data_IF_700806816564
#
_entry.id   IF_700806816564
#
_cell.length_a   1.000
_cell.length_b   1.000
_cell.length_c   1.000
_cell.angle_alpha   90.00
_cell.angle_beta   90.00
_cell.angle_gamma   90.00
#
_symmetry.space_group_name_H-M   'P 1'
#
loop_
_entity.id
_entity.type
_entity.pdbx_description
1 polymer ?
#
# COMPACT_ATOMS: atom_id res chain seq x y z
N UNK A 1 -15.91 -24.49 -19.31
CA UNK A 1 -14.59 -23.77 -19.34
C UNK A 1 -14.21 -24.44 -18.37
N UNK A 2 -13.29 -25.18 -18.08
CA UNK A 2 -12.87 -26.11 -16.68
C UNK A 2 -11.79 -25.04 -16.27
N UNK A 3 -11.44 -24.86 -14.96
CA UNK A 3 -10.21 -23.89 -14.42
C UNK A 3 -8.78 -24.50 -14.87
N UNK A 4 -8.83 -25.66 -15.28
CA UNK A 4 -7.14 -25.70 -15.70
C UNK A 4 -7.48 -25.09 -17.37
N UNK A 5 -7.97 -25.14 -17.89
CA UNK A 5 -8.64 -24.36 -19.58
C UNK A 5 -7.64 -22.77 -19.66
N UNK A 6 -8.61 -22.21 -18.69
CA UNK A 6 -8.19 -20.79 -18.22
C UNK A 6 -6.78 -20.28 -17.73
N UNK A 7 -6.12 -21.64 -16.82
CA UNK A 7 -4.75 -21.12 -16.70
C UNK A 7 -3.99 -21.24 -17.83
N UNK A 8 -4.34 -22.72 -18.86
CA UNK A 8 -2.87 -22.46 -19.57
C UNK A 8 -3.35 -21.53 -20.78
N UNK A 9 -4.32 -21.18 -21.22
CA UNK A 9 -4.47 -19.65 -21.78
C UNK A 9 -4.04 -18.28 -20.72
N UNK A 10 -3.92 -18.29 -19.82
CA UNK A 10 -3.36 -17.19 -19.05
C UNK A 10 -1.53 -17.47 -19.31
N UNK A 11 -1.03 -18.35 -19.24
CA UNK A 11 0.08 -18.96 -18.98
C UNK A 11 0.25 -19.02 -20.62
N UNK A 12 -0.28 -19.16 -21.69
CA UNK A 12 0.11 -18.48 -23.22
C UNK A 12 0.37 -17.11 -23.31
N UNK A 13 -0.34 -16.23 -22.37
CA UNK A 13 -0.33 -15.00 -22.61
C UNK A 13 0.71 -14.26 -21.82
N UNK A 14 1.67 -14.94 -20.47
CA UNK A 14 2.69 -14.34 -19.64
C UNK A 14 4.22 -14.04 -20.31
N UNK A 15 4.08 -14.38 -21.59
CA UNK A 15 5.74 -13.94 -22.22
C UNK A 15 5.35 -12.67 -22.56
N UNK A 16 4.27 -12.36 -23.44
CA UNK A 16 3.68 -10.96 -23.90
C UNK A 16 3.59 -9.96 -22.57
N UNK A 17 3.03 -10.51 -21.41
CA UNK A 17 2.69 -9.84 -20.40
C UNK A 17 4.15 -9.30 -20.02
N UNK A 18 5.31 -10.08 -20.02
CA UNK A 18 6.46 -9.96 -19.27
C UNK A 18 7.04 -8.73 -20.50
N UNK A 19 6.60 -8.69 -22.03
CA UNK A 19 7.42 -7.66 -23.16
C UNK A 19 6.59 -6.87 -23.03
N UNK A 20 5.29 -6.20 -21.94
CA UNK A 20 4.49 -5.29 -22.16
C UNK A 20 3.62 -4.97 -23.47
N UNK A 21 3.32 -5.97 -23.46
CA UNK A 21 2.90 -6.18 -25.61
C UNK A 21 1.38 -6.30 -25.54
N UNK A 22 0.49 -6.56 -24.01
CA UNK A 22 -0.87 -7.06 -23.75
C UNK A 22 -1.38 -5.56 -24.24
N UNK A 23 -2.78 -5.54 -23.93
CA UNK A 23 -3.56 -4.28 -23.83
C UNK A 23 -3.30 -3.56 -22.22
N UNK A 24 -3.89 -2.56 -21.90
CA UNK A 24 -4.42 -2.65 -20.51
C UNK A 24 -5.40 -3.33 -20.07
N UNK A 25 -6.68 -3.81 -20.53
CA UNK A 25 -7.45 -4.47 -20.02
C UNK A 25 -6.89 -6.37 -19.92
N UNK A 26 -6.11 -6.61 -21.06
CA UNK A 26 -5.49 -8.10 -21.09
C UNK A 26 -4.72 -8.32 -19.56
N UNK A 27 -3.82 -7.12 -19.66
CA UNK A 27 -2.65 -7.00 -18.26
C UNK A 27 -3.66 -6.83 -16.98
N UNK A 28 -4.42 -6.05 -16.83
CA UNK A 28 -5.12 -6.38 -16.07
C UNK A 28 -6.01 -7.39 -15.85
N UNK A 29 -6.26 -8.66 -16.17
CA UNK A 29 -6.12 -9.78 -16.26
C UNK A 29 -5.41 -10.29 -15.69
N UNK A 30 -4.09 -10.49 -16.41
CA UNK A 30 -3.31 -11.41 -16.12
C UNK A 30 -2.51 -11.00 -14.52
N UNK A 31 -2.90 -9.48 -13.94
CA UNK A 31 -2.18 -9.18 -12.92
C UNK A 31 -3.04 -10.22 -11.76
N UNK A 32 -4.36 -9.56 -11.89
CA UNK A 32 -5.50 -10.35 -11.17
C UNK A 32 -5.03 -11.65 -11.12
N UNK A 33 -5.02 -12.46 -11.90
CA UNK A 33 -5.02 -13.59 -11.81
C UNK A 33 -3.62 -14.32 -11.00
N UNK A 34 -2.59 -13.56 -11.72
CA UNK A 34 -1.06 -13.84 -10.98
C UNK A 34 -0.99 -13.39 -9.46
N UNK A 35 -1.60 -12.30 -8.77
CA UNK A 35 -2.02 -12.22 -7.77
C UNK A 35 -2.92 -13.42 -6.31
N UNK A 36 -3.58 -14.44 -7.83
CA UNK A 36 -3.79 -15.37 -6.65
C UNK A 36 -3.70 -16.65 -6.99
N UNK A 37 -2.41 -17.22 -7.54
CA UNK A 37 -1.88 -18.08 -8.37
C UNK A 37 -0.33 -17.82 -8.22
N UNK A 38 0.44 -18.73 -7.22
CA UNK A 38 2.01 -18.55 -6.79
C UNK A 38 2.52 -19.25 -8.27
N UNK A 39 2.16 -20.36 -9.00
CA UNK A 39 2.88 -20.57 -10.01
C UNK A 39 2.48 -19.69 -11.21
N UNK A 40 1.93 -18.72 -11.41
CA UNK A 40 1.84 -17.92 -12.62
C UNK A 40 2.99 -16.60 -12.08
N UNK A 41 2.88 -16.48 -11.05
CA UNK A 41 3.21 -15.59 -9.96
C UNK A 41 5.31 -15.90 -10.63
N UNK A 42 5.38 -17.44 -10.55
CA UNK A 42 6.85 -17.42 -10.63
C UNK A 42 7.43 -17.53 -12.21
N UNK A 43 6.58 -17.94 -13.01
CA UNK A 43 6.47 -18.02 -14.35
C UNK A 43 6.72 -16.88 -15.10
N UNK A 44 5.62 -15.52 -14.57
CA UNK A 44 6.12 -14.23 -14.66
C UNK A 44 7.44 -13.58 -14.66
N UNK A 45 7.83 -14.07 -13.40
CA UNK A 45 9.08 -13.47 -12.62
C UNK A 45 10.24 -14.16 -13.54
N UNK A 46 10.00 -15.18 -14.32
CA UNK A 46 11.03 -15.98 -14.90
C UNK A 46 11.20 -15.07 -16.50
N UNK A 47 10.20 -15.00 -16.91
CA UNK A 47 9.92 -14.13 -17.76
C UNK A 47 10.01 -12.97 -17.97
N UNK A 48 9.91 -12.33 -17.07
CA UNK A 48 10.52 -10.63 -16.85
C UNK A 48 11.95 -10.70 -16.65
N UNK A 49 13.02 -11.51 -16.01
CA UNK A 49 14.48 -11.60 -15.80
C UNK A 49 14.86 -12.14 -17.50
N UNK A 50 14.30 -13.26 -18.20
CA UNK A 50 14.69 -12.54 -19.17
C UNK A 50 14.73 -12.08 -20.19
N UNK A 51 13.28 -11.52 -19.87
CA UNK A 51 13.12 -10.08 -21.03
C UNK A 51 14.04 -8.84 -20.55
N UNK A 52 14.49 -9.07 -19.32
CA UNK A 52 15.56 -7.81 -18.77
C UNK A 52 16.92 -8.14 -19.10
N UNK A 53 17.43 -10.00 -19.37
CA UNK A 53 18.55 -10.26 -20.00
C UNK A 53 18.61 -10.21 -21.22
N UNK A 54 17.75 -10.18 -22.20
CA UNK A 54 17.39 -9.53 -23.63
C UNK A 54 17.65 -8.25 -23.71
N UNK A 55 17.34 -7.22 -23.13
CA UNK A 55 17.21 -5.99 -22.84
C UNK A 55 18.90 -5.78 -22.58
N UNK A 56 19.15 -6.45 -21.49
CA UNK A 56 20.97 -6.05 -21.57
C UNK A 56 22.01 -6.64 -22.36
N UNK A 57 21.54 -7.56 -23.12
CA UNK A 57 22.47 -8.51 -24.31
C UNK A 57 22.38 -7.81 -25.46
N UNK A 58 20.93 -7.09 -25.86
CA UNK A 58 20.84 -5.72 -26.92
C UNK A 58 21.61 -5.09 -26.73
N UNK A 59 23.04 -5.14 -27.33
CA UNK A 59 24.12 -4.21 -27.64
C UNK A 59 23.57 -2.24 -27.13
N UNK A 60 23.61 -1.96 -26.03
CA UNK A 60 23.31 -0.64 -25.63
C UNK A 60 24.11 0.03 -26.79
N UNK A 61 23.57 0.63 -27.89
CA UNK A 61 23.34 1.96 -28.09
C UNK A 61 23.84 2.96 -26.98
N UNK A 62 24.92 3.21 -26.23
CA UNK A 62 25.22 3.66 -25.72
C UNK A 62 24.30 5.36 -25.13
N UNK A 63 22.94 4.86 -24.25
CA UNK A 63 22.18 6.38 -24.43
C UNK A 63 23.11 7.04 -23.55
N UNK A 64 23.61 8.06 -23.93
CA UNK A 64 24.43 9.48 -23.68
C UNK A 64 24.79 9.54 -22.59
N UNK A 65 25.74 9.22 -21.51
CA UNK A 65 25.50 9.00 -20.09
C UNK A 65 25.17 10.20 -19.29
N UNK A 66 25.37 11.64 -20.14
CA UNK A 66 24.09 12.71 -19.50
C UNK A 66 22.42 12.51 -19.73
N UNK A 67 21.89 11.67 -20.84
CA UNK A 67 20.86 11.60 -21.04
C UNK A 67 20.39 10.74 -19.43
N UNK A 68 20.89 9.93 -19.24
CA UNK A 68 20.98 8.46 -18.64
C UNK A 68 20.65 9.55 -16.98
N UNK A 69 21.94 10.23 -17.14
CA UNK A 69 21.39 11.18 -15.60
C UNK A 69 20.52 12.45 -15.96
N UNK A 70 19.92 12.67 -16.65
CA UNK A 70 18.78 13.72 -16.73
C UNK A 70 17.60 12.87 -16.52
N UNK A 71 17.67 11.54 -17.18
CA UNK A 71 16.19 10.85 -17.24
C UNK A 71 16.32 10.75 -15.05
N UNK A 72 17.38 9.53 -15.07
CA UNK A 72 17.37 9.52 -13.30
C UNK A 72 17.36 10.82 -12.55
N UNK A 73 17.60 11.91 -13.00
CA UNK A 73 17.19 12.58 -11.83
C UNK A 73 15.75 13.51 -12.13
N UNK A 74 15.11 13.64 -13.38
CA UNK A 74 13.40 13.13 -13.84
C UNK A 74 12.51 12.11 -12.80
N UNK A 75 13.22 11.19 -12.92
CA UNK A 75 12.17 10.18 -12.42
C UNK A 75 12.43 9.93 -10.79
N UNK A 76 13.72 10.34 -9.99
CA UNK A 76 13.88 10.83 -8.34
C UNK A 76 13.18 12.01 -8.21
N UNK A 77 13.44 13.44 -8.95
CA UNK A 77 12.03 14.38 -8.92
C UNK A 77 10.74 13.89 -8.38
N UNK A 78 9.86 13.16 -9.49
CA UNK A 78 8.68 12.21 -10.03
C UNK A 78 8.53 11.79 -8.62
N UNK A 79 9.29 10.58 -7.82
CA UNK A 79 9.20 9.96 -6.81
C UNK A 79 8.74 10.89 -5.80
N UNK A 80 9.75 11.62 -5.55
CA UNK A 80 9.46 12.55 -4.19
C UNK A 80 8.46 13.89 -4.49
N UNK A 81 7.94 14.00 -5.28
CA UNK A 81 6.86 14.40 -5.70
C UNK A 81 5.53 14.10 -4.52
N UNK A 82 5.78 12.36 -5.56
CA UNK A 82 4.22 11.94 -5.07
C UNK A 82 4.34 11.45 -3.74
N UNK A 83 5.49 11.45 -2.93
CA UNK A 83 5.49 10.79 -1.60
C UNK A 83 5.46 11.99 -0.54
N UNK A 84 5.72 13.52 -1.48
CA UNK A 84 5.58 14.54 -0.66
C UNK A 84 3.81 15.44 -0.71
N UNK A 85 3.18 14.62 -2.03
CA UNK A 85 1.72 14.87 -1.96
C UNK A 85 0.82 13.68 -1.02
N UNK A 86 1.41 12.71 -1.01
CA UNK A 86 1.00 11.08 0.35
C UNK A 86 0.90 11.98 2.00
N UNK A 87 2.03 12.79 2.03
CA UNK A 87 1.91 13.39 2.61
C UNK A 87 0.98 14.34 3.83
N UNK A 88 0.20 15.29 2.50
CA UNK A 88 -0.91 16.01 2.59
C UNK A 88 -1.71 15.08 2.60
N UNK A 89 -2.30 14.06 2.33
CA UNK A 89 -3.65 13.16 2.62
C UNK A 89 -3.41 12.16 4.02
N UNK A 90 -3.06 12.71 4.96
CA UNK A 90 -2.25 11.88 5.96
C UNK A 90 -3.66 12.87 6.96
N UNK A 91 -3.28 14.11 6.71
CA UNK A 91 -4.59 15.12 7.84
C UNK A 91 -5.65 14.32 7.13
N UNK A 92 -6.30 14.22 6.46
CA UNK A 92 -7.72 13.90 5.84
C UNK A 92 -7.69 12.59 6.52
N UNK A 93 -6.90 11.79 6.27
CA UNK A 93 -7.20 10.40 6.90
C UNK A 93 -6.78 11.00 8.59
N UNK A 94 -6.20 11.17 8.89
CA UNK A 94 -6.61 11.48 10.11
C UNK A 94 -7.91 11.77 11.33
N UNK A 95 -8.94 12.51 10.50
CA UNK A 95 -9.81 13.46 10.79
C UNK A 95 -10.82 12.37 10.51
N UNK A 96 -10.88 11.45 9.44
CA UNK A 96 -11.58 10.41 9.17
C UNK A 96 -11.92 9.45 9.95
N UNK A 97 -10.79 9.12 10.91
CA UNK A 97 -10.74 8.42 12.39
C UNK A 97 -11.80 8.61 13.16
N UNK A 98 -11.79 9.85 13.65
CA UNK A 98 -11.92 11.04 14.74
C UNK A 98 -13.29 10.99 14.62
N UNK A 99 -13.71 11.41 13.19
CA UNK A 99 -15.25 11.42 12.72
C UNK A 99 -15.95 10.31 12.80
N UNK A 100 -15.31 9.57 12.37
CA UNK A 100 -15.85 7.78 12.36
C UNK A 100 -16.04 6.97 13.56
N UNK A 101 -15.17 7.64 15.02
CA UNK A 101 -15.11 7.01 16.00
C UNK A 101 -16.03 8.18 16.71
N UNK A 102 -16.38 9.35 16.47
CA UNK A 102 -17.56 10.31 17.42
C UNK A 102 -18.71 9.19 16.75
N UNK A 103 -19.32 9.22 15.26
CA UNK A 103 -20.30 8.38 15.12
C UNK A 103 -20.73 7.31 15.50
N UNK A 104 -19.93 6.64 15.75
CA UNK A 104 -19.72 5.21 16.27
C UNK A 104 -19.74 5.41 17.86
N UNK A 105 -19.84 6.25 18.12
CA UNK A 105 -19.70 6.35 20.06
C UNK A 105 -21.31 6.65 19.76
N UNK A 106 -21.96 7.93 19.07
CA UNK A 106 -23.10 8.57 19.07
C UNK A 106 -24.43 7.36 18.83
N UNK A 107 -24.04 6.43 18.17
CA UNK A 107 -24.96 5.50 17.58
C UNK A 107 -24.33 4.39 19.04
N UNK A 108 -23.85 4.00 19.42
CA UNK A 108 -23.69 2.97 20.77
C UNK A 108 -24.37 3.48 21.85
N UNK A 109 -24.15 5.03 21.93
CA UNK A 109 -25.35 5.53 23.01
C UNK A 109 -26.19 5.50 22.80
N UNK A 110 -26.89 5.84 21.89
CA UNK A 110 -28.05 5.67 21.35
C UNK A 110 -28.80 4.42 21.24
N UNK A 111 -27.89 2.94 20.46
CA UNK A 111 -28.48 2.01 20.93
C UNK A 111 -29.00 1.18 22.53
N UNK A 112 -27.61 1.61 23.38
CA UNK A 112 -27.57 1.74 24.88
C UNK A 112 -28.88 2.19 25.56
N UNK A 113 -29.48 3.34 25.10
CA UNK A 113 -30.46 3.67 25.52
C UNK A 113 -31.74 3.33 25.20
N UNK A 114 -32.07 2.86 24.19
CA UNK A 114 -33.39 1.76 23.46
C UNK A 114 -33.23 0.39 23.87
N UNK A 115 -32.52 -0.23 23.79
CA UNK A 115 -32.55 -1.68 24.71
C UNK A 115 -31.69 -1.85 25.65
N UNK A 116 -32.26 -1.69 27.38
CA UNK A 116 -31.19 -1.87 28.28
C UNK A 116 -30.87 -3.08 28.76
N UNK A 117 -30.16 -4.05 27.72
CA UNK A 117 -29.13 -5.01 28.30
C UNK A 117 -28.66 -4.69 29.61
N UNK A 118 -28.82 -5.52 30.74
CA UNK A 118 -28.41 -4.75 32.24
C UNK A 118 -26.83 -4.75 32.14
N UNK A 119 -26.02 -5.01 31.61
CA UNK A 119 -24.75 -4.89 31.55
C UNK A 119 -23.96 -3.71 30.05
N UNK A 120 -24.45 -3.30 29.50
CA UNK A 120 -24.05 -2.42 28.70
C UNK A 120 -23.12 -1.18 28.86
N UNK A 121 -23.09 -0.45 30.15
CA UNK A 121 -22.59 0.37 30.59
C UNK A 121 -21.36 -0.07 31.05
N UNK A 122 -21.12 -1.07 31.59
CA UNK A 122 -19.52 -2.13 32.04
C UNK A 122 -18.98 -2.06 30.82
N UNK A 123 -19.33 -2.75 29.55
CA UNK A 123 -18.35 -2.44 28.63
C UNK A 123 -18.41 -1.50 27.86
N UNK A 124 -19.10 -0.15 27.54
CA UNK A 124 -18.77 1.27 27.39
C UNK A 124 -17.44 1.99 28.38
N UNK A 125 -17.69 1.73 29.37
CA UNK A 125 -16.78 1.89 30.58
C UNK A 125 -15.37 1.62 30.61
N UNK A 126 -15.11 0.10 30.33
CA UNK A 126 -14.36 -0.55 30.17
C UNK A 126 -13.42 -0.09 28.78
N UNK A 127 -14.33 0.11 27.61
CA UNK A 127 -13.57 0.40 26.47
C UNK A 127 -13.08 1.94 26.37
N UNK A 128 -13.75 2.86 26.97
CA UNK A 128 -13.26 4.60 27.54
C UNK A 128 -11.80 4.41 28.00
N UNK A 129 -11.53 3.36 29.06
CA UNK A 129 -10.61 3.16 29.86
C UNK A 129 -9.73 2.66 28.79
N UNK A 130 -9.55 1.88 27.87
CA UNK A 130 -8.84 1.10 27.34
C UNK A 130 -8.35 2.21 26.00
N UNK A 131 -9.15 2.99 25.58
CA UNK A 131 -9.21 3.79 24.79
C UNK A 131 -8.01 5.25 25.16
N UNK A 132 -8.36 5.65 26.22
CA UNK A 132 -7.79 6.22 27.17
C UNK A 132 -5.90 5.75 27.53
N UNK A 133 -5.70 4.89 27.70
CA UNK A 133 -4.78 4.43 28.23
C UNK A 133 -4.08 4.04 26.85
N UNK A 134 -4.43 3.54 25.27
CA UNK A 134 -3.55 3.70 24.14
C UNK A 134 -3.16 5.56 23.99
N UNK A 135 -4.15 5.92 23.93
CA UNK A 135 -3.93 7.65 23.96
C UNK A 135 -2.65 8.19 24.23
N UNK A 136 -2.65 7.94 25.37
CA UNK A 136 -1.73 8.43 27.01
C UNK A 136 -0.73 7.42 26.35
N UNK A 137 -0.52 6.57 25.63
CA UNK A 137 0.77 5.70 25.97
C UNK A 137 1.59 6.27 24.35
N UNK A 138 0.31 6.51 23.44
CA UNK A 138 0.89 6.83 22.08
C UNK A 138 1.63 8.78 22.10
N UNK A 139 0.90 9.73 23.37
CA UNK A 139 1.48 10.71 23.39
C UNK A 139 3.03 10.82 24.11
N UNK A 140 3.06 9.57 25.38
CA UNK A 140 4.61 9.31 26.02
C UNK A 140 5.23 9.11 24.79
N UNK A 141 4.79 8.03 23.43
CA UNK A 141 5.86 7.41 22.73
C UNK A 141 6.06 8.58 21.87
N UNK A 142 5.51 9.42 21.52
CA UNK A 142 5.71 10.68 20.54
C UNK A 142 6.58 11.53 21.59
N UNK A 143 6.31 12.20 22.81
CA UNK A 143 7.63 12.81 23.73
C UNK A 143 9.02 12.11 23.44
N UNK A 144 9.36 10.85 23.74
CA UNK A 144 10.40 10.18 23.68
C UNK A 144 10.56 10.29 22.24
N UNK A 145 10.46 10.00 21.20
CA UNK A 145 10.93 10.10 19.82
C UNK A 145 10.91 11.47 19.58
N UNK A 146 10.43 12.44 20.06
CA UNK A 146 10.68 14.06 20.12
C UNK A 146 12.09 14.33 20.69
N UNK A 147 12.59 13.75 21.98
CA UNK A 147 13.60 14.08 22.88
C UNK A 147 14.79 13.12 22.20
N UNK A 148 14.33 11.72 21.59
CA UNK A 148 16.11 11.34 20.67
C UNK A 148 16.14 11.92 19.26
N UNK A 149 14.88 12.80 18.58
CA UNK A 149 15.56 13.29 17.46
C UNK A 149 16.40 14.88 17.99
N UNK A 150 16.05 15.49 18.68
CA UNK A 150 16.58 16.40 19.41
C UNK A 150 17.78 16.25 19.79
N UNK A 151 18.41 15.31 20.42
CA UNK A 151 19.75 14.91 21.13
C UNK A 151 20.23 14.90 19.45
N UNK A 152 19.90 14.20 18.11
CA UNK A 152 20.64 13.50 17.18
C UNK A 152 20.75 15.19 16.47
N UNK A 153 20.14 16.38 16.76
CA UNK A 153 20.09 17.22 16.34
C UNK A 153 21.23 17.99 16.17
N UNK A 154 22.00 17.68 17.47
CA UNK A 154 22.81 18.65 18.27
C UNK A 154 24.18 18.10 17.86
N UNK A 155 24.55 16.73 17.36
CA UNK A 155 25.53 16.27 17.35
C UNK A 155 25.95 16.29 15.64
#
# INVERSE_FOLDING_TARGET
MTADNAHDELRASLPEAALQMLDDREMQLVHMHVDGCDGCTQALAQYTNVAAALLDSGAGRGLDQARHAAIRSRLLARTRRRDGRSRGNTFIASTGWATAAGLAGVLLAHHGFHQPLGGGWVVAGALVLVLGAVVAYALRLRSRLKSQNDERAVR
#
